data_IF_618170917524
#
_entry.id   IF_618170917524
#
_cell.length_a   1.000
_cell.length_b   1.000
_cell.length_c   1.000
_cell.angle_alpha   90.00
_cell.angle_beta   90.00
_cell.angle_gamma   90.00
#
_symmetry.space_group_name_H-M   'P 1'
#
loop_
_entity.id
_entity.type
_entity.pdbx_description
1 polymer ?
#
# COMPACT_ATOMS: atom_id res chain seq x y z
N UNK A 1 -5.92 -13.83 -7.95
CA UNK A 1 -4.98 -13.59 -6.71
C UNK A 1 -3.58 -15.03 -5.98
N UNK A 2 -2.82 -14.06 -5.36
CA UNK A 2 -1.50 -14.87 -5.00
C UNK A 2 -1.38 -15.17 -3.52
N UNK A 3 -1.30 -16.01 -2.69
CA UNK A 3 -0.69 -15.58 -1.05
C UNK A 3 0.60 -15.52 -1.09
N UNK A 4 0.86 -15.42 0.37
CA UNK A 4 2.98 -15.72 0.87
C UNK A 4 2.91 -16.95 1.10
N UNK A 5 2.09 -18.10 0.97
CA UNK A 5 2.35 -19.34 1.81
C UNK A 5 3.15 -20.04 0.90
N UNK A 6 3.55 -19.93 -0.31
CA UNK A 6 4.29 -20.89 -1.13
C UNK A 6 5.82 -19.99 -1.35
N UNK A 7 5.97 -18.60 -0.59
CA UNK A 7 7.17 -18.13 -0.51
C UNK A 7 8.21 -19.02 0.77
N UNK A 8 9.39 -19.53 0.25
CA UNK A 8 9.94 -20.17 1.29
C UNK A 8 11.23 -19.49 1.16
N UNK A 9 12.14 -19.79 2.15
CA UNK A 9 13.85 -18.97 2.72
C UNK A 9 14.73 -19.09 1.52
N UNK A 10 14.60 -20.24 1.17
CA UNK A 10 15.88 -20.45 0.00
C UNK A 10 15.14 -19.35 -1.16
N UNK A 11 13.95 -18.78 -1.27
CA UNK A 11 13.67 -17.97 -2.51
C UNK A 11 14.02 -16.96 -2.05
N UNK A 12 13.51 -16.36 -0.91
CA UNK A 12 14.03 -15.28 -0.30
C UNK A 12 15.58 -14.82 -0.32
N UNK A 13 16.55 -15.99 0.37
CA UNK A 13 17.74 -15.56 -0.10
C UNK A 13 18.20 -15.36 -1.81
N UNK A 14 17.89 -16.75 -2.52
CA UNK A 14 17.94 -16.14 -4.15
C UNK A 14 17.49 -15.26 -4.40
N UNK A 15 16.62 -14.44 -4.04
CA UNK A 15 16.21 -13.06 -4.69
C UNK A 15 17.39 -12.25 -4.10
N UNK A 16 17.80 -11.73 -2.75
CA UNK A 16 18.76 -11.05 -1.95
C UNK A 16 20.26 -11.58 -2.95
N UNK A 17 20.37 -12.00 -3.25
CA UNK A 17 21.82 -12.89 -4.02
C UNK A 17 21.86 -12.02 -4.99
N UNK A 18 20.76 -11.89 -5.76
CA UNK A 18 20.44 -11.10 -7.41
C UNK A 18 20.12 -9.81 -6.94
N UNK A 19 20.09 -8.87 -5.94
CA UNK A 19 19.67 -7.93 -5.56
C UNK A 19 17.98 -7.28 -5.24
N UNK A 20 17.48 -8.69 -4.85
CA UNK A 20 16.04 -7.95 -4.89
C UNK A 20 15.43 -8.24 -3.56
N UNK A 21 14.11 -8.26 -3.05
CA UNK A 21 13.62 -8.64 -2.33
C UNK A 21 12.14 -9.19 -3.02
N UNK A 22 10.94 -10.47 -1.99
CA UNK A 22 10.16 -10.15 -2.38
C UNK A 22 8.93 -9.63 -1.34
N UNK A 23 7.96 -8.63 -2.29
CA UNK A 23 7.27 -8.30 -1.59
C UNK A 23 5.53 -8.65 -2.25
N UNK A 24 5.07 -8.92 -1.03
CA UNK A 24 3.32 -9.12 -1.37
C UNK A 24 3.07 -7.43 -2.30
N UNK A 25 2.46 -7.15 -3.51
CA UNK A 25 1.86 -6.42 -4.15
C UNK A 25 0.73 -6.53 -4.50
N UNK A 26 -0.40 -5.10 -4.11
CA UNK A 26 -1.42 -5.20 -4.52
C UNK A 26 -1.09 -3.99 -6.01
N UNK A 27 -1.29 -4.20 -7.22
CA UNK A 27 -1.11 -3.79 -8.58
C UNK A 27 -2.30 -3.97 -9.49
N UNK A 28 -3.11 -2.47 -9.71
CA UNK A 28 -4.20 -1.85 -10.17
C UNK A 28 -3.58 -0.97 -11.20
N UNK A 29 -3.84 -1.42 -12.19
CA UNK A 29 -4.25 -0.71 -13.94
C UNK A 29 -5.17 -0.33 -14.69
N UNK A 30 -5.39 -0.08 -15.99
CA UNK A 30 -6.23 -0.08 -16.33
C UNK A 30 -7.19 -1.36 -16.93
N UNK A 31 -5.96 -2.20 -17.18
CA UNK A 31 -6.64 -3.75 -17.23
C UNK A 31 -6.53 -4.91 -16.34
N UNK A 32 -5.50 -4.72 -15.42
CA UNK A 32 -4.78 -5.54 -14.68
C UNK A 32 -5.32 -5.14 -12.86
N UNK A 33 -5.88 -6.11 -12.09
CA UNK A 33 -6.08 -6.06 -10.51
C UNK A 33 -5.81 -7.59 -10.53
N UNK A 34 -3.95 -7.63 -10.14
CA UNK A 34 -3.18 -8.57 -9.44
C UNK A 34 -3.29 -8.13 -8.09
N UNK A 35 -2.58 -9.32 -7.31
CA UNK A 35 -2.69 -9.45 -5.90
C UNK A 35 -1.65 -10.65 -5.91
N UNK A 36 -0.07 -10.27 -5.87
CA UNK A 36 0.77 -11.05 -5.28
C UNK A 36 2.34 -11.37 -5.20
N UNK A 37 2.99 -12.16 -4.11
CA UNK A 37 4.19 -11.84 -4.44
C UNK A 37 5.06 -11.42 -5.28
N UNK A 38 5.79 -10.38 -5.84
CA UNK A 38 6.64 -9.99 -6.94
C UNK A 38 8.22 -9.68 -6.19
N UNK A 39 9.11 -9.97 -6.97
CA UNK A 39 10.34 -9.72 -6.87
C UNK A 39 10.33 -7.75 -7.22
N UNK A 40 11.24 -6.99 -6.03
CA UNK A 40 11.53 -5.79 -6.00
C UNK A 40 12.81 -5.26 -5.79
N UNK A 41 13.24 -4.48 -6.61
CA UNK A 41 14.99 -4.04 -5.90
C UNK A 41 14.99 -3.90 -5.12
N UNK A 42 16.15 -4.51 -4.31
CA UNK A 42 16.48 -4.23 -2.70
C UNK A 42 16.28 -2.30 -2.32
N UNK A 43 16.90 -1.69 -3.51
CA UNK A 43 17.39 -0.25 -3.22
C UNK A 43 15.10 0.49 -3.70
N UNK A 44 14.96 -0.48 -3.85
CA UNK A 44 13.06 0.22 -4.14
C UNK A 44 12.69 0.79 -3.22
N UNK A 45 12.16 1.93 -3.56
CA UNK A 45 11.07 2.45 -2.75
C UNK A 45 9.75 1.64 -1.83
N UNK A 46 9.45 0.44 -2.49
CA UNK A 46 8.52 -0.24 -2.51
C UNK A 46 9.26 -1.54 -1.14
N UNK A 47 10.48 -1.02 -0.77
CA UNK A 47 11.15 -2.31 0.13
C UNK A 47 11.35 -1.25 1.50
N UNK A 48 9.47 -1.58 1.67
CA UNK A 48 9.30 -1.06 3.60
C UNK A 48 9.47 -2.36 4.47
N UNK A 49 9.98 -2.05 5.18
CA UNK A 49 10.09 -2.82 6.51
C UNK A 49 8.50 -2.47 7.58
N UNK A 50 8.85 -3.69 7.80
CA UNK A 50 7.64 -3.86 9.04
C UNK A 50 6.41 -3.64 9.09
N UNK A 51 5.44 -3.01 10.23
CA UNK A 51 4.02 -3.10 9.62
C UNK A 51 3.36 -2.18 8.88
N UNK A 52 4.56 -0.97 8.49
CA UNK A 52 4.02 -0.09 7.63
C UNK A 52 2.98 -0.52 5.77
N UNK A 53 2.80 0.22 5.60
CA UNK A 53 1.73 -0.10 4.09
C UNK A 53 2.46 1.39 3.00
N UNK A 54 2.43 1.15 1.57
CA UNK A 54 2.85 1.94 0.70
C UNK A 54 2.42 1.78 -0.47
N UNK A 55 1.85 3.03 -0.71
CA UNK A 55 1.17 3.09 -2.06
C UNK A 55 1.72 4.09 -2.89
N UNK A 56 2.14 3.50 -4.08
CA UNK A 56 2.53 4.30 -5.06
C UNK A 56 1.71 4.48 -6.13
N UNK A 57 1.38 5.85 -6.31
CA UNK A 57 0.50 6.29 -7.57
C UNK A 57 1.52 6.96 -8.51
N UNK A 58 0.95 6.29 -9.70
CA UNK A 58 1.77 6.72 -11.44
C UNK A 58 0.82 7.98 -12.05
N UNK A 59 0.98 9.48 -11.93
CA UNK A 59 0.16 10.13 -12.63
C UNK A 59 1.22 10.70 -13.78
N UNK A 60 -0.24 11.12 -14.52
CA UNK A 60 0.10 11.67 -16.24
C UNK A 60 0.87 13.07 -15.78
N UNK A 61 0.75 13.95 -14.69
CA UNK A 61 1.52 15.61 -14.43
C UNK A 61 2.32 15.27 -13.42
N UNK A 62 2.05 14.52 -12.23
CA UNK A 62 2.94 14.97 -11.06
C UNK A 62 4.12 13.69 -10.57
N UNK A 63 3.68 12.58 -11.82
CA UNK A 63 4.72 11.54 -11.68
C UNK A 63 4.42 10.69 -10.63
N UNK A 64 5.51 10.44 -10.20
CA UNK A 64 5.30 9.46 -9.05
C UNK A 64 5.30 9.66 -8.16
N UNK A 65 3.85 9.61 -7.12
CA UNK A 65 3.63 10.34 -5.44
C UNK A 65 3.69 8.71 -4.89
N UNK A 66 4.08 8.70 -3.99
CA UNK A 66 4.73 7.58 -3.10
C UNK A 66 3.76 8.21 -1.43
N UNK A 67 2.64 7.81 -0.88
CA UNK A 67 2.06 7.25 0.64
C UNK A 67 2.58 6.59 1.33
N UNK A 68 3.06 6.49 2.31
CA UNK A 68 3.51 5.95 3.62
C UNK A 68 2.67 6.12 4.81
N UNK A 69 2.76 4.59 5.81
CA UNK A 69 1.97 5.13 7.13
C UNK A 69 1.58 3.44 7.34
N UNK A 70 1.38 3.48 8.91
CA UNK A 70 0.45 2.00 9.25
C UNK A 70 -0.27 2.00 8.49
N UNK A 71 -0.95 0.71 7.99
CA UNK A 71 -1.82 1.01 7.56
C UNK A 71 -2.48 -0.22 8.12
N UNK A 72 -2.69 -0.59 9.94
CA UNK A 72 -3.20 -1.64 10.70
C UNK A 72 -3.11 -0.95 11.88
N UNK A 73 -3.95 -1.68 12.60
CA UNK A 73 -4.01 -1.25 14.18
C UNK A 73 -4.96 -0.38 14.76
N UNK A 74 -5.30 -0.72 16.07
CA UNK A 74 -6.84 -0.06 16.78
C UNK A 74 -7.14 1.47 16.44
N UNK A 75 -5.86 2.02 16.86
CA UNK A 75 -5.48 3.56 16.75
C UNK A 75 -5.75 3.98 15.28
N UNK A 76 -5.26 3.58 14.47
CA UNK A 76 -4.94 3.73 13.31
C UNK A 76 -6.12 3.71 12.75
N UNK A 77 -7.24 2.80 12.59
CA UNK A 77 -8.42 2.36 12.34
C UNK A 77 -9.11 3.22 12.76
N UNK A 78 -8.77 3.61 14.25
CA UNK A 78 -10.28 4.73 15.19
C UNK A 78 -10.05 6.04 14.08
N UNK A 79 -8.62 6.51 13.78
CA UNK A 79 -8.43 7.76 13.47
C UNK A 79 -8.51 7.63 12.03
N UNK A 80 -8.55 6.78 10.85
CA UNK A 80 -9.45 6.51 9.71
C UNK A 80 -11.41 7.37 10.12
N UNK A 81 -11.56 6.16 11.17
CA UNK A 81 -12.80 6.15 11.18
C UNK A 81 -13.70 7.34 11.47
N UNK A 82 -12.92 8.05 12.76
CA UNK A 82 -13.35 9.74 13.28
C UNK A 82 -13.09 10.70 11.70
N UNK A 83 -11.52 10.32 10.82
CA UNK A 83 -11.81 11.47 9.90
C UNK A 83 -13.05 11.16 8.77
N UNK A 84 -13.38 10.25 8.26
CA UNK A 84 -14.71 9.87 7.77
C UNK A 84 -15.73 10.37 8.54
N UNK A 85 -15.88 10.12 9.50
CA UNK A 85 -17.16 10.85 10.47
C UNK A 85 -17.43 12.16 10.15
N UNK A 86 -16.01 13.13 10.85
CA UNK A 86 -16.14 14.11 10.62
C UNK A 86 -15.97 14.86 9.02
N UNK A 87 -15.76 14.07 7.92
CA UNK A 87 -16.06 14.61 6.21
C UNK A 87 -17.48 14.45 6.41
N UNK A 88 -18.17 13.64 6.72
CA UNK A 88 -19.57 13.39 6.12
C UNK A 88 -20.42 14.33 7.04
N UNK A 89 -20.01 14.55 8.53
CA UNK A 89 -20.72 16.04 9.36
C UNK A 89 -20.38 17.08 8.36
N UNK A 90 -19.26 17.35 7.87
CA UNK A 90 -18.81 18.78 7.58
C UNK A 90 -19.49 19.04 5.95
N UNK A 91 -19.50 17.84 5.33
CA UNK A 91 -20.27 18.03 3.82
C UNK A 91 -21.92 18.37 4.02
N UNK A 92 -22.05 17.51 5.31
CA UNK A 92 -23.45 17.92 5.79
C UNK A 92 -24.15 19.17 6.17
N UNK A 93 -22.83 19.81 6.73
CA UNK A 93 -23.31 21.57 6.97
C UNK A 93 -23.30 22.20 5.87
N UNK A 94 -22.10 21.95 5.19
CA UNK A 94 -22.09 22.94 3.91
C UNK A 94 -23.39 22.69 2.68
N UNK A 95 -24.19 21.38 3.17
CA UNK A 95 -25.45 21.23 1.94
C UNK A 95 -26.78 21.88 2.71
N UNK A 96 -26.71 22.27 3.90
CA UNK A 96 -27.72 22.59 4.63
C UNK A 96 -28.36 22.36 6.12
N UNK A 97 -27.57 23.45 6.81
CA UNK A 97 -28.61 24.31 7.90
C UNK A 97 -27.81 25.33 7.93
N UNK A 98 -28.95 26.36 7.57
CA UNK A 98 -29.19 27.53 8.26
C UNK A 98 -30.35 26.59 8.49
#
# INVERSE_FOLDING_TARGET
MKGITKVTQPTIELAKLDGYVIKHLAIADKNNLIVEPRLVKGDSPLNISGTLNLIKLQTKHAGSIILMGKGAGGFEAASAIINDLITVITKRKKIGFN
#
